data_IF_815006535231
#
_entry.id   IF_815006535231
#
_cell.length_a   1.000
_cell.length_b   1.000
_cell.length_c   1.000
_cell.angle_alpha   90.00
_cell.angle_beta   90.00
_cell.angle_gamma   90.00
#
_symmetry.space_group_name_H-M   'P 1'
#
loop_
_entity.id
_entity.type
_entity.pdbx_description
1 polymer ?
#
# COMPACT_ATOMS: atom_id res chain seq x y z
N UNK A 1 11.26 19.02 -9.29
CA UNK A 1 11.52 18.30 -8.17
C UNK A 1 12.87 18.08 -7.41
N UNK A 2 12.40 18.42 -5.98
CA UNK A 2 12.95 17.86 -5.08
C UNK A 2 13.63 16.67 -4.89
N UNK A 3 14.99 17.16 -4.26
CA UNK A 3 15.89 15.78 -4.06
C UNK A 3 15.34 14.92 -2.31
N UNK A 4 15.40 13.68 -3.01
CA UNK A 4 14.73 12.55 -2.18
C UNK A 4 15.58 12.63 -0.66
N UNK A 5 15.22 12.26 0.38
CA UNK A 5 15.34 12.39 1.43
C UNK A 5 16.71 10.84 1.57
N UNK A 6 18.02 11.17 2.16
CA UNK A 6 18.58 10.10 2.43
C UNK A 6 18.03 8.58 3.19
N UNK A 7 18.43 7.56 2.54
CA UNK A 7 17.95 6.66 3.57
C UNK A 7 17.80 6.36 5.13
N UNK A 8 17.10 6.13 5.59
CA UNK A 8 17.22 5.98 7.26
C UNK A 8 18.03 5.38 8.11
N UNK A 9 18.51 5.15 8.51
CA UNK A 9 19.88 4.25 9.42
C UNK A 9 19.05 2.96 9.91
N UNK A 10 19.18 1.89 9.55
CA UNK A 10 18.65 0.29 9.58
C UNK A 10 18.55 0.52 11.15
N UNK A 11 19.54 0.95 12.06
CA UNK A 11 19.54 0.39 13.51
C UNK A 11 18.21 1.30 13.90
N UNK A 12 17.47 2.57 13.48
CA UNK A 12 16.30 3.04 14.11
C UNK A 12 15.49 2.23 13.68
N UNK A 13 15.71 1.77 12.10
CA UNK A 13 14.09 0.54 11.54
C UNK A 13 13.85 -0.50 12.38
N UNK A 14 15.06 -1.13 12.52
CA UNK A 14 15.10 -2.76 13.81
C UNK A 14 14.46 -1.96 14.98
N UNK A 15 14.53 -0.96 15.38
CA UNK A 15 14.18 -0.42 16.69
C UNK A 15 12.84 -0.38 16.92
N UNK A 16 12.85 0.54 15.67
CA UNK A 16 11.16 0.27 15.89
C UNK A 16 10.05 -0.89 15.26
N UNK A 17 10.56 -1.92 14.72
CA UNK A 17 10.13 -3.23 13.91
C UNK A 17 10.18 -4.05 15.58
N UNK A 18 9.75 -3.52 16.40
CA UNK A 18 9.77 -4.98 17.69
C UNK A 18 8.02 -5.52 17.41
N UNK A 19 8.63 -6.80 18.02
CA UNK A 19 7.82 -8.19 17.77
C UNK A 19 6.67 -7.69 17.86
N UNK A 20 5.49 -7.22 18.84
CA UNK A 20 4.34 -6.55 18.81
C UNK A 20 3.57 -6.31 17.53
N UNK A 21 4.28 -5.65 16.74
CA UNK A 21 4.18 -5.29 15.29
C UNK A 21 4.16 -6.10 14.17
N UNK A 22 4.82 -6.83 14.37
CA UNK A 22 5.42 -8.40 13.52
C UNK A 22 3.76 -9.12 13.19
N UNK A 23 3.29 -9.04 12.06
CA UNK A 23 2.13 -9.79 11.95
C UNK A 23 2.22 -11.09 11.75
N UNK A 24 3.70 -11.87 11.09
CA UNK A 24 3.90 -13.18 10.91
C UNK A 24 5.26 -12.65 9.96
N UNK A 25 5.71 -14.32 9.60
CA UNK A 25 6.69 -14.22 9.09
C UNK A 25 5.81 -14.80 7.71
N UNK A 26 6.95 -15.14 6.43
CA UNK A 26 6.45 -14.95 5.20
C UNK A 26 6.62 -16.60 4.77
N UNK A 27 5.78 -16.95 4.16
CA UNK A 27 5.97 -18.55 3.80
C UNK A 27 7.23 -18.53 2.72
N UNK A 28 7.54 -18.06 1.78
CA UNK A 28 8.75 -18.00 1.48
C UNK A 28 10.07 -16.88 1.66
N UNK A 29 11.14 -17.00 1.50
CA UNK A 29 12.22 -16.20 1.57
C UNK A 29 13.04 -15.33 3.10
N UNK A 30 12.08 -16.14 3.98
CA UNK A 30 12.30 -16.45 5.71
C UNK A 30 11.79 -14.60 5.66
N UNK A 31 11.53 -14.10 4.86
CA UNK A 31 10.83 -12.37 5.50
C UNK A 31 9.61 -12.37 6.64
N UNK A 32 9.82 -10.58 6.83
CA UNK A 32 8.92 -10.40 7.97
C UNK A 32 7.66 -9.53 7.78
N UNK A 33 6.19 -9.77 8.31
CA UNK A 33 5.47 -8.70 7.89
C UNK A 33 5.22 -8.13 8.96
N UNK A 34 5.24 -6.77 8.74
CA UNK A 34 4.58 -5.65 10.00
C UNK A 34 4.05 -5.10 9.53
N UNK A 35 2.82 -4.17 10.32
CA UNK A 35 1.85 -3.20 10.25
C UNK A 35 2.05 -2.16 11.36
N UNK A 36 2.93 -0.88 11.21
CA UNK A 36 2.89 -0.14 11.53
C UNK A 36 1.72 1.27 10.93
N UNK A 37 1.84 2.22 11.98
CA UNK A 37 1.84 3.67 12.11
C UNK A 37 2.94 4.74 11.77
N UNK A 38 3.04 5.99 11.42
CA UNK A 38 3.45 6.94 11.18
C UNK A 38 3.72 7.36 12.72
N UNK A 39 2.66 7.20 13.67
CA UNK A 39 2.66 7.35 15.23
C UNK A 39 3.85 6.88 15.69
N UNK A 40 3.54 5.11 15.57
CA UNK A 40 4.34 4.22 16.44
C UNK A 40 5.64 3.96 15.59
N UNK A 41 5.91 4.36 14.76
CA UNK A 41 7.10 4.12 13.79
C UNK A 41 7.35 5.51 12.91
N UNK A 42 7.94 6.06 13.62
CA UNK A 42 8.16 7.37 12.52
C UNK A 42 9.71 7.37 11.63
N UNK A 43 10.48 6.52 12.36
CA UNK A 43 11.24 6.34 11.09
C UNK A 43 11.16 5.52 10.00
N UNK A 44 10.50 4.58 10.73
CA UNK A 44 10.11 3.76 9.91
C UNK A 44 9.18 4.15 8.38
N UNK A 45 8.30 4.59 8.79
CA UNK A 45 7.38 6.23 7.83
C UNK A 45 8.06 6.93 7.29
N UNK A 46 9.11 7.24 7.33
CA UNK A 46 9.97 7.99 6.53
C UNK A 46 11.00 7.50 5.64
N UNK A 47 11.44 6.11 6.41
CA UNK A 47 12.24 5.07 4.82
C UNK A 47 10.65 4.52 4.02
N UNK A 48 9.67 4.53 4.38
CA UNK A 48 8.76 3.76 3.27
C UNK A 48 8.16 5.11 2.45
N UNK A 49 8.10 6.44 3.10
CA UNK A 49 7.85 7.41 2.01
C UNK A 49 8.89 7.79 1.05
N UNK A 50 10.24 7.55 1.30
CA UNK A 50 11.67 7.62 1.15
C UNK A 50 11.33 6.21 -0.86
N UNK A 51 10.83 5.43 -0.43
CA UNK A 51 11.19 4.34 -0.67
C UNK A 51 9.91 4.64 -2.09
N UNK A 52 8.54 4.66 -1.04
CA UNK A 52 7.50 5.27 -2.33
C UNK A 52 7.77 6.16 -3.74
N UNK A 53 8.41 7.29 -2.73
CA UNK A 53 8.76 8.36 -3.37
C UNK A 53 10.04 7.93 -5.25
N UNK A 54 10.75 6.85 -4.51
CA UNK A 54 12.08 6.28 -5.83
C UNK A 54 11.11 5.54 -6.27
N UNK A 55 10.53 4.60 -5.71
CA UNK A 55 9.58 3.67 -6.72
C UNK A 55 8.45 4.48 -7.81
N UNK A 56 7.85 5.06 -7.07
CA UNK A 56 6.37 6.13 -7.86
C UNK A 56 7.15 7.16 -8.88
N UNK A 57 8.38 7.93 -8.73
CA UNK A 57 9.20 8.70 -9.48
C UNK A 57 9.43 8.25 -10.68
N UNK A 58 9.96 7.38 -10.58
CA UNK A 58 10.71 5.96 -11.86
C UNK A 58 9.59 5.70 -13.01
N UNK A 59 8.17 5.63 -12.55
CA UNK A 59 7.30 5.63 -13.91
C UNK A 59 6.74 7.06 -14.12
N UNK A 60 7.27 7.82 -13.39
CA UNK A 60 6.09 9.19 -13.66
C UNK A 60 5.11 9.37 -12.58
N UNK A 61 4.82 8.90 -11.68
CA UNK A 61 4.00 8.52 -10.82
C UNK A 61 4.39 9.75 -9.19
N UNK A 62 5.67 9.49 -9.21
CA UNK A 62 6.39 10.48 -7.91
C UNK A 62 5.48 11.94 -7.36
N UNK A 63 5.52 11.95 -6.41
CA UNK A 63 4.80 13.15 -5.35
C UNK A 63 5.39 14.45 -6.42
N UNK A 64 7.09 14.29 -6.33
CA UNK A 64 7.82 15.27 -6.36
C UNK A 64 8.55 16.03 -4.85
N UNK A 65 8.22 15.22 -4.15
CA UNK A 65 8.53 16.16 -2.84
C UNK A 65 9.64 14.91 -2.65
N UNK A 66 10.36 15.29 -0.94
CA UNK A 66 11.18 14.64 -0.64
C UNK A 66 11.26 13.00 0.06
N UNK A 67 9.81 12.82 0.12
CA UNK A 67 9.15 11.63 0.47
C UNK A 67 7.85 11.59 0.11
N UNK A 68 6.65 10.74 -0.21
CA UNK A 68 5.56 10.29 -0.23
C UNK A 68 5.03 10.19 0.78
N UNK A 69 4.30 11.01 1.84
CA UNK A 69 4.31 11.23 2.99
C UNK A 69 2.42 11.84 2.78
N UNK A 70 1.73 11.62 3.05
CA UNK A 70 0.40 12.48 3.06
C UNK A 70 -0.38 12.56 3.92
N UNK A 71 -1.24 13.55 4.41
CA UNK A 71 -2.26 13.44 5.55
C UNK A 71 -3.27 12.16 6.23
N UNK A 72 -3.01 11.61 5.01
CA UNK A 72 -3.58 9.64 5.32
C UNK A 72 -2.99 9.21 6.65
N UNK A 73 -1.75 9.52 5.82
CA UNK A 73 -0.72 8.59 6.84
C UNK A 73 -0.17 9.17 8.10
N UNK A 74 -0.29 10.41 8.44
CA UNK A 74 -0.21 11.20 9.45
C UNK A 74 -1.36 11.93 10.67
N UNK A 75 -2.25 12.02 10.11
CA UNK A 75 -3.81 12.42 10.79
C UNK A 75 -4.07 11.41 12.41
N UNK A 76 -4.99 11.73 13.03
CA UNK A 76 -4.93 11.25 14.22
C UNK A 76 -5.20 9.97 14.44
N UNK A 77 -6.28 9.13 13.22
CA UNK A 77 -6.79 7.93 12.80
C UNK A 77 -6.04 7.55 11.45
N UNK A 78 -4.61 7.68 11.96
CA UNK A 78 -3.67 7.30 10.22
C UNK A 78 -4.03 5.86 9.98
N UNK A 79 -3.87 5.96 8.60
CA UNK A 79 -3.66 4.47 7.60
C UNK A 79 -2.56 4.15 8.55
N UNK A 80 -2.96 2.66 8.31
CA UNK A 80 -1.33 1.55 8.48
C UNK A 80 -0.86 1.24 7.39
N UNK A 81 -0.07 0.79 7.62
CA UNK A 81 1.27 0.28 6.69
C UNK A 81 1.41 -1.00 6.56
N UNK A 82 1.43 -1.69 6.29
CA UNK A 82 1.72 -3.24 5.54
C UNK A 82 2.86 -3.54 5.15
N UNK A 83 4.24 -4.21 6.00
CA UNK A 83 5.45 -3.98 4.98
C UNK A 83 5.78 -5.47 5.01
N UNK A 84 6.19 -5.71 4.00
CA UNK A 84 7.44 -6.47 4.30
C UNK A 84 8.82 -6.43 4.40
N UNK A 85 9.62 -7.01 5.69
CA UNK A 85 10.82 -6.16 6.00
C UNK A 85 11.74 -7.76 5.85
N UNK A 86 13.21 -7.43 5.04
CA UNK A 86 13.98 -8.56 4.94
C UNK A 86 15.12 -8.78 6.19
N UNK A 87 15.14 -9.28 6.70
CA UNK A 87 16.00 -9.29 8.21
C UNK A 87 17.49 -9.48 7.31
N UNK A 88 17.15 -10.17 6.49
CA UNK A 88 18.63 -10.69 5.53
C UNK A 88 19.44 -9.40 5.03
N UNK A 89 18.45 -8.49 4.58
CA UNK A 89 18.99 -7.32 3.77
C UNK A 89 19.09 -5.93 4.30
N UNK A 90 18.40 -5.91 5.38
CA UNK A 90 17.65 -5.10 6.48
C UNK A 90 17.00 -3.85 5.99
N UNK A 91 16.35 -4.72 5.09
CA UNK A 91 15.70 -3.27 4.76
C UNK A 91 14.25 -3.62 4.25
N UNK A 92 13.38 -2.60 4.04
CA UNK A 92 11.74 -2.95 3.43
C UNK A 92 11.69 -2.60 1.81
N UNK A 93 11.62 -4.44 1.51
CA UNK A 93 11.46 -4.91 0.35
C UNK A 93 9.64 -4.30 -0.83
N UNK A 94 9.02 -3.91 0.21
CA UNK A 94 7.59 -3.36 -0.20
C UNK A 94 6.56 -3.07 0.87
N UNK A 95 5.32 -2.71 0.29
CA UNK A 95 4.51 -2.14 0.98
C UNK A 95 2.85 -1.78 0.50
N UNK A 96 2.20 -2.13 1.54
CA UNK A 96 0.71 -1.15 1.33
C UNK A 96 0.46 -0.55 2.26
N UNK A 97 -0.28 0.90 1.77
CA UNK A 97 -1.31 1.23 3.03
C UNK A 97 -2.73 1.22 2.86
N UNK A 98 -2.93 0.93 4.15
CA UNK A 98 -4.19 0.50 4.30
C UNK A 98 -5.00 1.05 5.43
N UNK A 99 -6.53 0.70 5.41
CA UNK A 99 -7.62 1.34 6.27
C UNK A 99 -8.75 0.02 6.65
N UNK A 100 -8.85 -0.42 7.03
CA UNK A 100 -10.24 -1.22 7.70
C UNK A 100 -11.34 -0.58 6.98
N UNK A 101 -12.50 -0.19 6.90
CA UNK A 101 -13.66 -0.22 6.98
C UNK A 101 -14.19 0.11 8.18
N UNK A 102 -14.31 -1.02 8.83
CA UNK A 102 -14.80 -0.52 10.54
C UNK A 102 -14.36 0.66 10.94
N UNK A 103 -12.88 0.84 10.72
CA UNK A 103 -12.21 1.86 10.95
C UNK A 103 -12.09 3.79 10.80
N UNK A 104 -13.12 3.49 9.88
CA UNK A 104 -13.38 4.50 8.83
C UNK A 104 -14.68 5.78 9.64
N UNK A 105 -13.74 7.03 9.54
CA UNK A 105 -14.52 7.71 9.53
C UNK A 105 -15.52 8.61 9.02
N UNK A 106 -16.79 9.06 8.61
CA UNK A 106 -17.65 10.02 8.25
C UNK A 106 -17.13 11.59 8.57
N UNK A 107 -17.03 12.47 7.71
CA UNK A 107 -17.02 13.70 7.62
C UNK A 107 -18.98 14.25 8.14
N UNK A 108 -19.05 15.89 8.54
CA UNK A 108 -20.08 16.63 8.48
C UNK A 108 -21.18 15.91 7.63
N UNK A 109 -20.52 15.97 6.46
CA UNK A 109 -21.48 15.56 5.33
C UNK A 109 -22.57 14.22 4.98
N UNK A 110 -21.87 13.20 6.21
CA UNK A 110 -21.73 12.00 5.71
C UNK A 110 -20.96 10.94 4.69
N UNK A 111 -19.52 11.68 4.27
CA UNK A 111 -19.13 11.29 3.64
C UNK A 111 -17.85 10.51 4.21
N UNK A 112 -17.46 9.24 3.77
CA UNK A 112 -16.56 7.99 4.48
C UNK A 112 -15.45 9.37 3.98
N UNK A 113 -14.48 9.20 5.03
CA UNK A 113 -12.91 9.42 5.14
C UNK A 113 -12.06 8.90 4.66
N UNK A 114 -11.96 8.27 3.11
CA UNK A 114 -10.84 7.69 2.48
C UNK A 114 -10.12 8.58 1.56
N UNK A 115 -9.05 7.75 1.32
CA UNK A 115 -8.04 8.10 0.59
C UNK A 115 -8.42 8.45 -1.13
N UNK A 116 -9.60 7.38 -1.07
CA UNK A 116 -10.29 7.20 -2.41
C UNK A 116 -11.33 8.28 -2.51
N UNK A 117 -12.00 9.30 -2.04
CA UNK A 117 -13.71 9.63 -1.79
C UNK A 117 -13.19 11.21 -2.73
N UNK A 118 -12.14 11.10 -3.16
CA UNK A 118 -12.09 12.59 -3.69
C UNK A 118 -11.84 12.22 -5.50
N UNK A 119 -11.95 10.80 -5.72
CA UNK A 119 -11.59 10.34 -6.66
C UNK A 119 -13.32 9.30 -7.07
N UNK A 120 -14.04 9.14 -6.24
CA UNK A 120 -15.27 8.09 -6.24
C UNK A 120 -16.28 9.15 -5.07
N UNK A 121 -17.51 8.62 -5.63
CA UNK A 121 -18.83 8.90 -5.14
C UNK A 121 -19.41 7.61 -4.46
N UNK A 122 -19.27 7.67 -3.33
CA UNK A 122 -19.43 6.31 -2.76
C UNK A 122 -21.40 5.80 -2.50
N UNK A 123 -21.95 5.21 -3.10
CA UNK A 123 -23.45 4.86 -2.30
C UNK A 123 -24.05 4.55 -0.89
N UNK A 124 -24.62 5.26 -0.68
CA UNK A 124 -25.18 5.02 0.76
C UNK A 124 -25.29 3.37 1.02
N UNK A 125 -25.53 2.53 -0.08
CA UNK A 125 -25.11 0.99 -0.17
C UNK A 125 -24.02 0.43 -0.30
N UNK A 126 -23.02 0.67 -0.48
CA UNK A 126 -21.34 0.81 -0.15
C UNK A 126 -21.40 1.36 0.97
N UNK A 127 -21.34 2.35 1.82
CA UNK A 127 -21.22 2.58 3.08
C UNK A 127 -22.05 1.93 4.06
N UNK A 128 -23.09 1.64 4.31
CA UNK A 128 -23.51 0.80 4.74
C UNK A 128 -23.29 -0.88 5.04
N UNK A 129 -23.76 -1.62 3.70
CA UNK A 129 -23.44 -3.08 3.36
C UNK A 129 -21.95 -3.83 3.34
N UNK A 130 -21.31 -3.03 2.48
CA UNK A 130 -19.72 -3.11 2.13
C UNK A 130 -18.58 -2.65 2.98
N UNK A 131 -18.80 -1.46 3.18
CA UNK A 131 -17.46 -0.71 3.59
C UNK A 131 -17.40 -1.23 4.94
N UNK A 132 -17.80 -1.92 5.72
CA UNK A 132 -17.56 -1.75 7.29
C UNK A 132 -17.18 -3.88 7.10
N UNK A 133 -17.01 -3.59 5.91
CA UNK A 133 -16.22 -5.50 5.62
C UNK A 133 -15.05 -5.53 4.59
N UNK A 134 -14.57 -3.91 4.37
CA UNK A 134 -13.55 -3.84 3.06
C UNK A 134 -12.35 -3.48 3.86
N UNK A 135 -11.39 -3.42 3.04
CA UNK A 135 -10.57 -3.22 3.24
C UNK A 135 -9.80 -2.26 2.31
N UNK A 136 -9.40 -0.33 2.52
CA UNK A 136 -9.15 0.04 1.38
C UNK A 136 -7.43 -0.27 1.69
N UNK A 137 -7.31 -0.32 0.33
CA UNK A 137 -5.62 -0.55 -0.35
C UNK A 137 -5.05 0.92 -0.93
N UNK A 138 -3.78 1.26 -0.94
CA UNK A 138 -3.55 2.32 -1.59
C UNK A 138 -1.98 2.24 -1.50
N UNK A 139 -0.99 2.95 -1.86
CA UNK A 139 0.62 3.13 -1.72
C UNK A 139 0.88 1.80 -2.55
N UNK A 140 0.56 0.73 -3.21
CA UNK A 140 1.27 -0.27 -2.97
C UNK A 140 2.68 -0.29 -3.84
N UNK A 141 3.49 -0.38 -3.20
CA UNK A 141 4.84 -0.60 -3.96
C UNK A 141 5.94 -1.73 -3.74
N UNK A 142 6.58 -1.95 -4.61
CA UNK A 142 7.92 -2.88 -4.35
C UNK A 142 9.22 -1.46 -4.48
N UNK A 143 10.06 -2.13 -3.28
CA UNK A 143 11.49 -1.67 -3.54
C UNK A 143 11.80 -1.48 -5.13
N UNK A 144 12.72 -0.75 -5.83
CA UNK A 144 12.63 -0.53 -7.25
C UNK A 144 14.26 -1.64 -7.37
N UNK A 145 14.97 -2.10 -6.67
CA UNK A 145 16.40 -2.43 -6.57
C UNK A 145 15.60 -4.16 -6.66
N UNK A 146 14.21 -4.49 -6.21
CA UNK A 146 13.67 -5.59 -6.46
C UNK A 146 12.59 -5.95 -7.24
N UNK A 147 12.52 -4.95 -8.46
CA UNK A 147 11.35 -5.18 -9.39
C UNK A 147 11.95 -5.84 -11.07
N UNK A 148 12.99 -5.26 -10.65
CA UNK A 148 13.92 -6.29 -12.05
C UNK A 148 14.21 -7.67 -11.46
N UNK A 149 13.58 -8.23 -12.64
CA UNK A 149 13.56 -9.42 -13.61
C UNK A 149 14.78 -9.47 -14.30
N UNK A 150 15.80 -8.58 -14.72
CA UNK A 150 16.70 -8.79 -15.62
C UNK A 150 17.86 -9.09 -14.88
N UNK A 151 17.73 -8.79 -12.98
CA UNK A 151 19.20 -9.19 -12.40
C UNK A 151 19.60 -10.62 -11.96
N UNK A 152 18.45 -11.30 -12.64
CA UNK A 152 18.33 -12.87 -12.21
C UNK A 152 17.93 -13.03 -11.16
N UNK A 153 17.69 -12.86 -10.16
CA UNK A 153 17.03 -13.00 -8.74
C UNK A 153 15.75 -12.98 -8.69
N UNK A 154 15.09 -14.28 -8.34
CA UNK A 154 13.89 -14.53 -7.81
C UNK A 154 13.26 -13.95 -6.71
N UNK A 155 13.99 -12.66 -5.78
CA UNK A 155 13.93 -12.43 -4.98
C UNK A 155 12.65 -11.52 -5.21
N UNK A 156 12.81 -10.66 -6.14
CA UNK A 156 11.55 -9.62 -6.45
C UNK A 156 10.35 -10.62 -6.92
N UNK A 157 10.30 -11.62 -7.32
CA UNK A 157 9.21 -12.15 -7.43
C UNK A 157 8.10 -12.87 -6.21
N UNK A 158 9.33 -13.55 -5.35
CA UNK A 158 8.95 -13.43 -3.54
C UNK A 158 8.08 -12.12 -2.97
N UNK A 159 8.57 -11.02 -3.38
CA UNK A 159 7.97 -9.69 -2.36
C UNK A 159 6.82 -9.45 -3.25
N UNK A 160 6.51 -9.98 -3.99
CA UNK A 160 5.05 -9.67 -4.43
C UNK A 160 4.08 -10.92 -3.99
N UNK A 161 4.47 -11.72 -3.95
CA UNK A 161 4.30 -12.93 -2.99
C UNK A 161 3.80 -12.88 -1.30
N UNK A 162 4.85 -12.31 -1.21
CA UNK A 162 5.19 -11.88 0.16
C UNK A 162 3.85 -10.92 0.58
N UNK A 163 3.68 -9.66 0.06
CA UNK A 163 2.67 -8.76 -0.15
C UNK A 163 1.39 -9.58 -0.06
N UNK A 164 0.77 -10.90 -0.85
CA UNK A 164 0.17 -11.08 -0.84
C UNK A 164 -0.63 -11.91 0.20
N UNK A 165 0.88 -12.99 1.01
CA UNK A 165 0.89 -13.23 1.73
C UNK A 165 0.06 -12.25 3.22
N UNK A 166 0.64 -11.13 3.62
CA UNK A 166 0.42 -10.13 4.55
C UNK A 166 -1.50 -9.39 4.11
N UNK A 167 -1.78 -9.62 3.32
CA UNK A 167 -3.08 -9.43 2.76
C UNK A 167 -3.80 -10.59 3.23
N UNK A 168 -3.60 -12.01 3.10
CA UNK A 168 -4.15 -13.10 3.07
C UNK A 168 -4.32 -13.01 5.10
N UNK A 169 -3.26 -12.25 5.97
CA UNK A 169 -3.00 -12.78 7.23
C UNK A 169 -4.23 -11.90 7.46
N UNK A 170 -4.43 -10.67 6.81
CA UNK A 170 -5.42 -9.27 7.39
C UNK A 170 -6.70 -10.35 7.70
N UNK A 171 -7.25 -11.06 6.78
CA UNK A 171 -8.38 -11.96 6.76
C UNK A 171 -8.44 -12.82 7.95
N UNK A 172 -7.52 -13.05 8.52
CA UNK A 172 -7.29 -14.01 9.22
C UNK A 172 -7.50 -13.93 10.60
N UNK A 173 -6.55 -12.52 10.85
CA UNK A 173 -6.71 -11.75 12.07
C UNK A 173 -7.62 -11.05 12.52
N UNK A 174 -8.74 -10.56 11.26
CA UNK A 174 -10.14 -9.83 11.24
C UNK A 174 -11.18 -11.13 10.13
N UNK A 175 -11.69 -12.18 10.90
CA UNK A 175 -12.64 -12.61 9.68
C UNK A 175 -13.97 -12.03 9.48
N UNK A 176 -14.12 -10.92 9.83
CA UNK A 176 -15.15 -10.06 9.35
C UNK A 176 -14.80 -9.05 7.41
N UNK A 177 -13.40 -9.28 7.31
CA UNK A 177 -12.87 -8.71 5.97
C UNK A 177 -13.17 -9.54 5.08
N UNK A 178 -14.28 -9.13 4.23
CA UNK A 178 -14.59 -10.06 3.44
C UNK A 178 -14.02 -9.48 1.58
N UNK A 179 -14.09 -8.04 1.28
CA UNK A 179 -13.68 -7.25 0.81
C UNK A 179 -12.26 -6.23 0.73
N UNK A 180 -11.53 -6.21 -1.02
CA UNK A 180 -10.06 -5.17 -0.42
C UNK A 180 -10.63 -4.60 -2.00
N UNK A 181 -10.66 -3.50 -1.67
CA UNK A 181 -11.24 -2.39 -2.36
C UNK A 181 -9.86 -1.35 -2.70
N UNK A 182 -9.49 -0.82 -3.93
CA UNK A 182 -8.24 0.09 -3.96
C UNK A 182 -8.35 0.65 -5.79
N UNK A 183 -7.76 1.64 -5.99
CA UNK A 183 -7.27 1.81 -7.46
C UNK A 183 -6.21 1.54 -7.94
N UNK A 184 -5.85 1.71 -9.27
CA UNK A 184 -5.10 1.24 -9.71
C UNK A 184 -4.62 2.36 -11.21
N UNK A 185 -3.28 2.28 -11.25
CA UNK A 185 -3.27 4.13 -12.12
C UNK A 185 -2.54 3.47 -13.40
N UNK A 186 -3.27 3.73 -14.07
CA UNK A 186 -2.94 3.74 -15.62
C UNK A 186 -1.88 5.18 -16.50
N UNK A 187 -0.46 4.68 -16.38
CA UNK A 187 0.52 6.18 -16.97
C UNK A 187 0.06 6.68 -18.57
N UNK A 188 0.39 7.13 -18.95
CA UNK A 188 -0.24 7.89 -20.32
C UNK A 188 1.15 7.56 -21.47
N UNK A 189 2.31 7.16 -20.59
CA UNK A 189 3.46 6.13 -21.36
C UNK A 189 3.06 5.09 -21.41
N UNK A 190 2.08 4.20 -21.41
CA UNK A 190 1.41 2.76 -21.39
C UNK A 190 1.22 2.81 -23.02
N UNK A 191 0.91 1.76 -23.68
CA UNK A 191 1.35 1.77 -25.04
C UNK A 191 -0.27 1.95 -25.11
N UNK A 192 -1.02 3.03 -25.79
CA UNK A 192 -2.27 3.19 -25.89
C UNK A 192 -3.56 1.70 -26.16
N UNK A 193 -2.81 1.46 -27.25
CA UNK A 193 -3.91 -0.02 -27.84
C UNK A 193 -3.95 -0.68 -26.75
N UNK A 194 -3.22 -1.65 -25.88
CA UNK A 194 -2.88 -2.32 -25.18
C UNK A 194 -3.56 -1.54 -23.82
N UNK A 195 -3.68 -0.59 -23.71
CA UNK A 195 -4.64 0.01 -22.80
C UNK A 195 -6.03 0.17 -22.74
N UNK A 196 -5.85 0.52 -24.14
CA UNK A 196 -7.81 0.59 -24.51
C UNK A 196 -8.15 -1.13 -24.89
N UNK A 197 -7.74 -1.57 -25.04
CA UNK A 197 -7.71 -3.33 -24.83
C UNK A 197 -8.37 -3.54 -23.32
N UNK A 198 -7.47 -3.41 -22.38
CA UNK A 198 -7.92 -3.71 -21.27
C UNK A 198 -9.18 -2.76 -20.42
N UNK A 199 -9.51 -1.70 -20.86
CA UNK A 199 -10.50 -0.90 -20.64
C UNK A 199 -11.60 -1.48 -21.23
N UNK A 200 -11.49 -1.68 -22.81
CA UNK A 200 -12.68 -1.97 -23.47
C UNK A 200 -13.43 -3.65 -22.84
N UNK A 201 -12.62 -4.27 -22.35
CA UNK A 201 -12.89 -5.50 -21.25
C UNK A 201 -13.15 -5.45 -20.26
N UNK A 202 -12.95 -4.51 -19.34
CA UNK A 202 -13.34 -4.40 -18.16
C UNK A 202 -14.64 -3.37 -18.45
N UNK A 203 -15.03 -2.56 -19.15
CA UNK A 203 -16.14 -2.70 -19.58
C UNK A 203 -17.05 -2.97 -20.11
N UNK A 204 -16.85 -4.11 -20.45
CA UNK A 204 -17.96 -5.40 -20.75
C UNK A 204 -18.22 -6.08 -19.97
N UNK A 205 -17.29 -6.74 -18.88
CA UNK A 205 -17.12 -7.58 -18.25
C UNK A 205 -17.44 -6.98 -16.65
N UNK A 206 -17.58 -6.18 -16.63
CA UNK A 206 -17.39 -5.34 -15.11
C UNK A 206 -18.09 -4.01 -15.24
N UNK A 207 -19.07 -3.79 -15.94
CA UNK A 207 -19.97 -2.80 -15.90
C UNK A 207 -20.45 -1.77 -15.11
N UNK A 208 -20.02 -0.55 -14.40
CA UNK A 208 -20.38 -0.18 -13.33
C UNK A 208 -22.13 0.06 -13.64
N UNK A 209 -22.84 -0.40 -13.24
CA UNK A 209 -24.32 -0.57 -13.26
C UNK A 209 -25.03 0.84 -12.68
N UNK A 210 -24.37 1.56 -12.44
CA UNK A 210 -25.09 3.10 -11.79
C UNK A 210 -24.65 4.29 -12.59
#
# INVERSE_FOLDING_TARGET
MQDIIKPIDRALLKAELTGDKKLRRTNKSNNEIYIITAHDSPNVMQEIGRLREIAFRYYGGGTGFPVDIDEYDTMDDAYRQLIVWSPEDEQILGGYRFLCGSDVKFDKAGKPVLATSHLFNFSDKFNKEYLPYTVELGRSFVTLEYQSTRSGSAKGLFVLDNLWDGLGALSVVDPSLQYYFGKVTMYNTYNSEARNMILYFLNMHFPDPE
#
